data_IF_978990688644
#
_entry.id   IF_978990688644
#
_cell.length_a   1.000
_cell.length_b   1.000
_cell.length_c   1.000
_cell.angle_alpha   90.00
_cell.angle_beta   90.00
_cell.angle_gamma   90.00
#
_symmetry.space_group_name_H-M   'P 1'
#
loop_
_entity.id
_entity.type
_entity.pdbx_description
1 polymer ?
#
# COMPACT_ATOMS: atom_id res chain seq x y z
N UNK A 1 35.08 49.27 8.85
CA UNK A 1 33.27 49.23 8.77
C UNK A 1 32.74 47.85 8.67
N UNK A 2 31.74 47.59 9.18
CA UNK A 2 31.02 46.15 8.75
C UNK A 2 30.42 46.66 7.64
N UNK A 3 30.30 45.60 6.65
CA UNK A 3 29.97 45.94 5.53
C UNK A 3 28.72 44.70 4.69
N UNK A 4 28.40 45.20 4.07
CA UNK A 4 26.62 44.28 3.35
C UNK A 4 27.16 43.29 2.53
N UNK A 5 27.09 41.71 2.58
CA UNK A 5 27.49 40.43 2.33
C UNK A 5 26.85 40.51 1.08
N UNK A 6 25.55 41.19 0.63
CA UNK A 6 24.95 40.99 -0.39
C UNK A 6 24.97 42.73 -1.67
N UNK A 7 25.12 43.33 -1.03
CA UNK A 7 24.93 44.95 -1.67
C UNK A 7 26.26 45.67 -1.50
N UNK A 8 27.39 45.40 -0.55
CA UNK A 8 28.75 45.74 0.02
C UNK A 8 28.57 47.03 0.49
N UNK A 9 27.22 47.81 0.45
CA UNK A 9 27.51 49.10 1.74
C UNK A 9 27.71 49.10 2.79
N UNK A 10 27.87 49.88 3.62
CA UNK A 10 27.89 50.15 4.95
C UNK A 10 27.03 49.67 5.87
N UNK A 11 27.06 48.84 6.73
CA UNK A 11 26.19 48.33 7.86
C UNK A 11 25.31 49.47 8.34
N UNK A 12 23.96 49.72 8.96
CA UNK A 12 24.04 51.40 9.48
C UNK A 12 24.75 50.81 11.30
N UNK A 13 24.98 51.81 11.95
CA UNK A 13 26.02 51.76 13.35
C UNK A 13 24.55 51.25 13.93
N UNK A 14 23.14 51.64 14.34
CA UNK A 14 22.39 50.87 15.08
C UNK A 14 22.20 49.00 14.96
N UNK A 15 23.44 48.71 13.79
CA UNK A 15 22.54 47.11 13.64
C UNK A 15 23.69 46.24 14.94
N UNK A 16 23.09 45.23 15.07
CA UNK A 16 23.50 44.44 16.30
C UNK A 16 25.05 43.63 15.28
N UNK A 17 25.94 43.59 16.26
CA UNK A 17 27.42 42.96 15.93
C UNK A 17 27.22 42.01 14.82
N UNK A 18 26.55 41.24 15.04
CA UNK A 18 26.41 39.89 14.09
C UNK A 18 25.46 40.07 12.79
N UNK A 19 24.91 41.34 12.84
CA UNK A 19 24.18 41.52 11.57
C UNK A 19 25.10 41.10 9.90
N UNK A 20 25.18 40.53 9.16
CA UNK A 20 25.11 40.33 7.82
C UNK A 20 25.09 40.77 6.62
N UNK A 21 23.70 41.82 6.84
CA UNK A 21 22.97 42.30 5.60
C UNK A 21 22.73 43.89 6.31
N UNK A 22 22.44 44.98 5.61
CA UNK A 22 21.96 46.22 5.93
C UNK A 22 20.64 46.54 6.04
N UNK A 23 20.14 45.37 5.41
CA UNK A 23 18.27 45.25 6.18
C UNK A 23 17.97 43.95 5.02
N UNK A 24 16.58 43.80 5.33
CA UNK A 24 15.27 42.30 5.08
C UNK A 24 15.63 42.52 3.40
N UNK A 25 15.32 43.56 2.67
CA UNK A 25 15.44 43.41 1.56
C UNK A 25 17.05 42.50 0.69
N UNK A 26 18.49 42.69 1.29
CA UNK A 26 19.23 42.21 1.27
C UNK A 26 19.63 41.28 1.89
N UNK A 27 18.72 40.60 2.43
CA UNK A 27 18.97 39.44 3.15
C UNK A 27 17.68 38.54 2.49
N UNK A 28 16.97 38.72 2.01
CA UNK A 28 15.68 38.33 0.94
C UNK A 28 16.48 37.34 -0.16
N UNK A 29 16.96 38.74 -0.87
CA UNK A 29 17.87 38.97 -1.97
C UNK A 29 18.53 37.66 -2.01
N UNK A 30 19.88 37.60 -1.20
CA UNK A 30 20.73 36.49 -0.62
C UNK A 30 20.52 35.36 -0.64
N UNK A 31 18.97 35.09 -0.09
CA UNK A 31 18.06 34.23 0.29
C UNK A 31 18.01 33.32 -1.19
N UNK A 32 17.49 34.10 -1.96
CA UNK A 32 17.02 33.43 -3.12
C UNK A 32 18.13 33.36 -4.01
N UNK A 33 18.71 34.07 -4.01
CA UNK A 33 20.46 33.92 -4.84
C UNK A 33 20.68 32.47 -4.84
N UNK A 34 20.37 31.98 -3.74
CA UNK A 34 20.81 30.75 -3.03
C UNK A 34 20.16 29.31 -3.52
N UNK A 35 19.17 29.90 -3.72
CA UNK A 35 17.84 28.71 -4.35
C UNK A 35 18.25 29.28 -5.44
N UNK A 36 18.20 29.80 -6.31
CA UNK A 36 18.25 30.31 -7.60
C UNK A 36 19.48 29.16 -8.27
N UNK A 37 20.52 29.01 -7.56
CA UNK A 37 22.40 28.46 -7.69
C UNK A 37 21.50 27.23 -7.21
N UNK A 38 20.35 26.68 -6.44
CA UNK A 38 20.34 25.36 -6.19
C UNK A 38 19.21 24.75 -6.77
N UNK A 39 19.25 24.32 -8.06
CA UNK A 39 18.11 23.62 -9.02
C UNK A 39 18.79 21.96 -9.65
N UNK A 40 17.75 21.27 -9.26
CA UNK A 40 16.02 21.56 -9.20
C UNK A 40 15.53 20.41 -7.79
N UNK A 41 15.10 21.47 -6.52
CA UNK A 41 13.54 21.18 -6.58
C UNK A 41 13.45 20.09 -6.18
N UNK A 42 13.05 20.31 -4.77
CA UNK A 42 11.84 19.42 -3.67
C UNK A 42 10.26 20.12 -3.99
N UNK A 43 10.04 19.84 -4.87
CA UNK A 43 8.60 20.03 -5.75
C UNK A 43 7.67 20.11 -4.26
N UNK A 44 7.58 21.31 -3.61
CA UNK A 44 6.70 21.39 -2.66
C UNK A 44 5.75 22.17 -4.26
N UNK A 45 4.52 21.48 -4.69
CA UNK A 45 3.65 21.62 -5.28
C UNK A 45 3.53 22.97 -5.93
N UNK A 46 3.71 23.66 -7.16
CA UNK A 46 2.04 23.94 -7.75
C UNK A 46 2.61 23.57 -9.48
N UNK A 47 2.19 22.49 -10.03
CA UNK A 47 1.94 22.16 -11.51
C UNK A 47 0.48 22.81 -11.48
N UNK A 48 0.36 23.56 -12.50
CA UNK A 48 -0.77 23.84 -13.23
C UNK A 48 -0.65 22.78 -14.78
N UNK A 49 -1.04 21.70 -14.89
CA UNK A 49 -0.73 20.95 -15.92
C UNK A 49 -1.91 19.99 -16.12
N UNK A 50 -3.22 20.45 -17.26
CA UNK A 50 -3.71 19.45 -17.56
C UNK A 50 -4.62 18.54 -16.61
N UNK A 51 -5.71 18.73 -16.10
CA UNK A 51 -6.34 17.78 -14.90
C UNK A 51 -7.20 16.22 -16.65
N UNK A 52 -6.10 15.78 -16.71
CA UNK A 52 -6.41 14.08 -16.95
C UNK A 52 -7.15 13.86 -15.48
N UNK A 53 -8.04 13.07 -15.60
CA UNK A 53 -9.30 12.66 -14.60
C UNK A 53 -8.24 12.14 -13.79
N UNK A 54 -7.54 12.20 -12.75
CA UNK A 54 -7.26 11.29 -11.32
C UNK A 54 -8.58 10.04 -11.43
N UNK A 55 -8.09 8.79 -11.59
CA UNK A 55 -8.79 7.69 -10.84
C UNK A 55 -9.53 7.78 -10.17
N UNK A 56 -10.85 7.77 -9.71
CA UNK A 56 -11.51 7.78 -8.82
C UNK A 56 -10.61 7.15 -7.43
N UNK A 57 -10.33 7.96 -6.04
CA UNK A 57 -10.35 7.00 -4.66
C UNK A 57 -10.89 5.45 -5.08
N UNK A 58 -9.96 4.56 -4.84
CA UNK A 58 -9.95 3.05 -4.83
C UNK A 58 -11.43 2.94 -4.03
N UNK A 59 -12.39 2.15 -4.44
CA UNK A 59 -13.35 1.88 -2.61
C UNK A 59 -12.77 1.19 -2.27
N UNK A 60 -12.95 0.86 -0.97
CA UNK A 60 -12.62 0.10 0.21
C UNK A 60 -12.15 -1.07 -0.40
N UNK A 61 -13.14 -1.74 -1.11
CA UNK A 61 -13.62 -2.96 -1.66
C UNK A 61 -12.42 -3.16 -3.01
N UNK A 62 -12.09 -2.57 -3.74
CA UNK A 62 -11.27 -2.26 -4.73
C UNK A 62 -9.50 -2.54 -3.98
N UNK A 63 -9.26 -1.32 -3.32
CA UNK A 63 -8.46 -2.11 -2.31
C UNK A 63 -8.18 -3.05 -1.30
N UNK A 64 -8.96 -3.93 -1.05
CA UNK A 64 -8.94 -5.34 -0.57
C UNK A 64 -8.64 -6.17 -1.37
N UNK A 65 -8.92 -6.01 -2.69
CA UNK A 65 -8.58 -7.25 -3.72
C UNK A 65 -6.88 -6.74 -3.97
N UNK A 66 -7.06 -5.50 -3.94
CA UNK A 66 -5.38 -5.27 -4.25
C UNK A 66 -4.39 -6.05 -3.36
N UNK A 67 -5.12 -6.18 -1.96
CA UNK A 67 -4.00 -6.61 -0.68
C UNK A 67 -4.39 -8.19 -1.15
N UNK A 68 -5.74 -8.61 -1.22
CA UNK A 68 -5.60 -10.20 -1.18
C UNK A 68 -4.80 -10.94 -1.43
N UNK A 69 -4.04 -10.41 -2.98
CA UNK A 69 -2.81 -10.99 -3.29
C UNK A 69 -1.61 -11.43 -2.45
N UNK A 70 -1.63 -10.08 -1.85
CA UNK A 70 -0.73 -9.60 -0.95
C UNK A 70 -0.82 -11.44 0.35
N UNK A 71 -2.35 -11.08 1.00
CA UNK A 71 -2.38 -12.05 1.73
C UNK A 71 -2.63 -13.91 1.11
N UNK A 72 -2.74 -14.03 0.26
CA UNK A 72 -2.50 -15.12 -0.63
C UNK A 72 -1.00 -15.84 -0.67
N UNK A 73 0.36 -14.50 -0.80
CA UNK A 73 1.58 -15.01 -0.53
C UNK A 73 1.85 -15.39 0.58
N UNK A 74 1.30 -14.87 1.87
CA UNK A 74 1.72 -14.97 2.95
C UNK A 74 0.87 -16.57 3.51
N UNK A 75 -0.30 -16.93 3.19
CA UNK A 75 -1.18 -18.01 3.37
C UNK A 75 -0.40 -19.25 2.88
N UNK A 76 0.12 -19.00 1.33
CA UNK A 76 1.13 -20.02 0.95
C UNK A 76 2.58 -20.11 1.15
N UNK A 77 3.09 -18.90 1.89
CA UNK A 77 4.24 -19.04 2.47
C UNK A 77 4.20 -20.08 3.93
N UNK A 78 3.13 -19.69 4.68
CA UNK A 78 2.64 -20.46 5.88
C UNK A 78 1.95 -22.21 5.66
N UNK A 79 1.59 -22.11 4.78
CA UNK A 79 1.06 -23.87 4.23
C UNK A 79 2.44 -24.52 4.25
N UNK A 80 3.56 -23.94 3.39
CA UNK A 80 4.73 -24.31 2.92
C UNK A 80 5.91 -24.57 4.30
N UNK A 81 5.75 -23.80 4.99
CA UNK A 81 6.44 -23.94 6.48
C UNK A 81 5.85 -25.20 7.28
N UNK A 82 4.44 -25.18 7.30
CA UNK A 82 3.79 -26.19 8.03
C UNK A 82 3.87 -27.43 7.57
N UNK A 83 3.82 -27.68 6.42
CA UNK A 83 3.99 -29.11 5.17
C UNK A 83 5.30 -29.34 6.08
N UNK A 84 6.44 -28.73 5.95
CA UNK A 84 7.83 -28.83 6.09
C UNK A 84 8.14 -28.98 7.48
N UNK A 85 7.78 -28.67 8.33
CA UNK A 85 7.50 -28.98 9.77
C UNK A 85 6.48 -30.31 10.32
N UNK A 86 5.52 -30.78 9.35
CA UNK A 86 5.24 -32.25 9.80
C UNK A 86 6.43 -33.12 9.31
N UNK A 87 6.62 -32.83 7.73
CA UNK A 87 7.45 -33.98 7.23
C UNK A 87 9.27 -34.21 8.02
N UNK A 88 9.69 -32.89 9.02
CA UNK A 88 10.72 -32.92 9.76
C UNK A 88 10.34 -33.89 10.94
N UNK A 89 11.39 -35.11 10.73
CA UNK A 89 10.87 -36.49 12.16
C UNK A 89 11.59 -35.64 13.58
N UNK A 90 12.14 -34.53 13.30
CA UNK A 90 12.33 -33.58 14.47
C UNK A 90 11.32 -32.85 15.21
N UNK A 91 9.98 -33.08 14.82
CA UNK A 91 8.74 -32.46 15.06
C UNK A 91 8.46 -33.50 16.53
N UNK A 92 7.74 -32.81 17.54
CA UNK A 92 7.54 -33.51 18.51
C UNK A 92 5.76 -34.01 18.08
N UNK A 93 6.36 -35.44 18.24
CA UNK A 93 4.51 -35.87 18.52
C UNK A 93 3.42 -35.35 18.71
N UNK A 94 3.57 -34.07 20.15
CA UNK A 94 2.60 -33.35 20.41
C UNK A 94 2.31 -32.66 19.21
N UNK A 95 3.16 -31.99 18.56
CA UNK A 95 2.54 -30.87 17.90
C UNK A 95 1.98 -31.36 16.32
N UNK A 96 1.86 -32.41 16.14
CA UNK A 96 1.54 -32.74 14.80
C UNK A 96 0.45 -32.82 14.63
N UNK A 97 -0.74 -32.71 15.98
CA UNK A 97 -2.02 -32.72 15.59
C UNK A 97 -2.49 -31.07 15.23
N UNK A 98 -1.69 -30.11 15.98
CA UNK A 98 -2.14 -28.59 16.08
C UNK A 98 -1.36 -28.13 14.61
N UNK A 99 -0.39 -29.13 14.46
CA UNK A 99 0.38 -28.20 12.81
C UNK A 99 -0.81 -29.06 11.91
N UNK A 100 -1.64 -29.87 11.75
CA UNK A 100 -2.21 -30.81 10.81
C UNK A 100 -3.56 -29.94 10.75
N UNK A 101 -4.19 -29.69 11.96
CA UNK A 101 -5.32 -28.68 11.45
C UNK A 101 -4.85 -27.33 11.19
N UNK A 102 -3.53 -26.80 11.37
CA UNK A 102 -3.77 -25.51 11.04
C UNK A 102 -3.63 -25.10 9.47
N UNK A 103 -2.59 -26.60 9.00
CA UNK A 103 -2.61 -26.61 7.54
C UNK A 103 -3.49 -26.88 6.60
N UNK A 104 -4.82 -27.38 7.31
CA UNK A 104 -5.82 -28.05 6.24
C UNK A 104 -6.65 -26.23 6.80
N UNK A 105 -6.76 -25.39 8.00
CA UNK A 105 -7.37 -24.53 7.47
C UNK A 105 -6.78 -23.36 6.96
N UNK A 106 -5.03 -23.47 6.77
CA UNK A 106 -4.88 -22.76 5.81
C UNK A 106 -4.83 -23.16 4.00
N UNK A 107 -5.44 -24.13 3.76
CA UNK A 107 -5.85 -24.70 2.57
C UNK A 107 -6.69 -24.24 2.18
N UNK A 108 -8.38 -24.57 3.21
CA UNK A 108 -9.03 -23.99 2.53
C UNK A 108 -9.54 -22.56 2.55
N UNK A 109 -8.85 -21.81 3.17
CA UNK A 109 -8.75 -20.55 3.49
C UNK A 109 -8.26 -19.84 2.25
N UNK A 110 -7.42 -20.46 0.99
CA UNK A 110 -6.60 -20.93 -0.08
C UNK A 110 -7.70 -21.15 -1.17
N UNK A 111 -8.30 -21.84 -0.72
CA UNK A 111 -9.08 -22.46 -1.82
C UNK A 111 -10.58 -21.18 -1.72
N UNK A 112 -10.86 -21.05 -0.80
CA UNK A 112 -11.85 -19.98 -0.58
C UNK A 112 -11.30 -18.83 -1.12
N UNK A 113 -10.52 -18.15 -1.09
CA UNK A 113 -9.47 -16.85 -1.68
C UNK A 113 -9.40 -16.74 -3.66
N UNK A 114 -8.98 -18.18 -3.89
CA UNK A 114 -8.59 -18.69 -5.37
C UNK A 114 -9.77 -18.43 -6.33
N UNK A 115 -11.18 -18.34 -5.68
CA UNK A 115 -12.17 -18.43 -6.18
C UNK A 115 -12.79 -20.01 -6.72
N UNK A 116 -13.98 -20.50 -6.07
CA UNK A 116 -14.37 -21.69 -6.41
C UNK A 116 -14.46 -22.15 -8.03
N UNK A 117 -14.32 -23.31 -7.73
CA UNK A 117 -14.01 -24.43 -9.08
C UNK A 117 -15.37 -23.66 -10.07
N UNK A 118 -15.26 -22.72 -10.77
CA UNK A 118 -16.35 -22.33 -11.93
C UNK A 118 -17.51 -23.72 -12.37
N UNK A 119 -16.97 -24.95 -12.33
CA UNK A 119 -17.51 -26.02 -12.69
C UNK A 119 -18.10 -26.72 -11.21
N UNK A 120 -18.09 -26.42 -10.26
CA UNK A 120 -19.14 -26.81 -9.31
C UNK A 120 -20.57 -25.74 -8.55
N UNK A 121 -19.91 -24.32 -9.33
CA UNK A 121 -20.92 -23.52 -8.84
C UNK A 121 -21.96 -23.20 -9.76
N UNK A 122 -22.08 -24.13 -10.94
CA UNK A 122 -22.84 -24.20 -12.28
C UNK A 122 -23.56 -25.49 -11.83
N UNK A 123 -23.07 -26.63 -11.35
CA UNK A 123 -23.97 -27.83 -11.28
C UNK A 123 -25.50 -27.61 -9.78
N UNK A 124 -25.19 -26.44 -9.05
CA UNK A 124 -26.19 -26.36 -8.04
C UNK A 124 -27.18 -25.48 -7.91
N UNK A 125 -27.44 -25.28 -9.86
CA UNK A 125 -28.56 -24.22 -10.09
C UNK A 125 -29.36 -24.44 -10.68
N UNK A 126 -29.66 -25.96 -11.27
CA UNK A 126 -30.24 -26.77 -11.95
C UNK A 126 -31.35 -27.48 -11.68
N UNK A 127 -31.75 -27.64 -10.17
CA UNK A 127 -33.07 -28.31 -9.63
C UNK A 127 -34.27 -27.66 -9.15
N UNK A 128 -34.94 -26.77 -9.41
CA UNK A 128 -36.26 -26.25 -9.46
C UNK A 128 -36.86 -27.10 -10.55
N UNK A 129 -37.33 -28.28 -10.25
CA UNK A 129 -38.87 -28.75 -10.80
C UNK A 129 -39.50 -28.94 -10.46
N UNK A 130 -40.47 -28.01 -9.89
CA UNK A 130 -41.76 -27.88 -9.10
C UNK A 130 -42.47 -28.23 -10.48
N UNK A 131 -43.47 -29.48 -10.56
CA UNK A 131 -44.85 -29.92 -10.96
C UNK A 131 -44.99 -31.32 -11.26
N UNK A 132 -45.87 -31.83 -10.77
CA UNK A 132 -46.92 -32.19 -11.12
C UNK A 132 -47.01 -33.69 -12.73
N UNK A 133 -47.32 -34.49 -12.26
CA UNK A 133 -48.52 -35.99 -12.32
C UNK A 133 -48.24 -36.39 -12.04
N UNK A 134 -49.43 -36.96 -10.99
CA UNK A 134 -49.70 -38.31 -11.13
C UNK A 134 -50.38 -39.53 -11.53
N UNK A 135 -49.91 -40.11 -11.60
CA UNK A 135 -50.23 -41.76 -11.95
C UNK A 135 -50.19 -42.78 -11.44
N UNK A 136 -51.91 -43.10 -10.59
CA UNK A 136 -51.88 -44.16 -10.26
C UNK A 136 -52.42 -45.56 -11.65
N UNK A 137 -51.39 -46.50 -10.90
CA UNK A 137 -51.36 -47.45 -11.71
C UNK A 137 -52.22 -48.65 -10.70
N UNK A 138 -52.91 -48.99 -10.63
CA UNK A 138 -53.86 -50.51 -10.27
C UNK A 138 -53.05 -51.41 -9.54
#
# INVERSE_FOLDING_TARGET
MRTCAHCGNPLPSGMRSTAKYCGAACRKAAQRARQDKAIPSRDSAKSTAKRETKPAPLTGREFDRMMDGKLEDVLRHNRDRLQAALDDPGTPANALPAISRQLIAVCRELEDMGGGDPLLDGLMDDSEVDADVGASVV
#
